data_IF_416057819827
#
_entry.id   IF_416057819827
#
_cell.length_a   1.000
_cell.length_b   1.000
_cell.length_c   1.000
_cell.angle_alpha   90.00
_cell.angle_beta   90.00
_cell.angle_gamma   90.00
#
_symmetry.space_group_name_H-M   'P 1'
#
loop_
_entity.id
_entity.type
_entity.pdbx_description
1 polymer ?
#
# COMPACT_ATOMS: atom_id res chain seq x y z
N UNK A 1 -3.18 -2.10 -5.24
CA UNK A 1 -3.90 -0.79 -5.39
C UNK A 1 -4.87 -0.24 -4.83
N UNK A 2 -5.35 0.78 -4.67
CA UNK A 2 -7.11 1.32 -4.14
C UNK A 2 -7.97 1.02 -4.82
N UNK A 3 -8.49 0.24 -4.37
CA UNK A 3 -10.16 -0.06 -4.86
C UNK A 3 -10.65 1.03 -5.49
N UNK A 4 -10.89 1.40 -6.54
CA UNK A 4 -11.90 2.32 -6.79
C UNK A 4 -13.52 1.71 -6.72
N UNK A 5 -14.06 2.70 -5.09
CA UNK A 5 -14.93 2.32 -4.34
C UNK A 5 -16.25 2.71 -5.59
N UNK A 6 -17.29 2.86 -4.47
CA UNK A 6 -18.72 3.82 -5.25
C UNK A 6 -18.34 5.73 -5.50
N UNK A 7 -17.36 5.81 -4.66
CA UNK A 7 -17.02 7.59 -4.55
C UNK A 7 -15.85 7.96 -5.68
N UNK A 8 -15.08 6.82 -6.18
CA UNK A 8 -14.30 7.09 -6.68
C UNK A 8 -15.33 7.26 -8.40
N UNK A 9 -14.81 8.74 -8.55
CA UNK A 9 -15.22 9.45 -10.08
C UNK A 9 -13.83 9.00 -11.47
N UNK A 10 -13.01 9.24 -10.81
CA UNK A 10 -11.89 8.98 -11.98
C UNK A 10 -11.41 7.84 -12.58
N UNK A 11 -10.24 7.79 -13.40
CA UNK A 11 -10.04 6.41 -14.17
C UNK A 11 -9.65 5.03 -13.22
N UNK A 12 -10.12 4.10 -13.72
CA UNK A 12 -10.05 2.87 -13.18
C UNK A 12 -9.94 1.91 -14.16
N UNK A 13 -9.22 1.30 -13.71
CA UNK A 13 -9.01 -0.51 -14.51
C UNK A 13 -9.67 -1.60 -13.94
N UNK A 14 -9.57 -2.39 -14.48
CA UNK A 14 -10.10 -4.28 -14.46
C UNK A 14 -9.28 -5.28 -13.59
N UNK A 15 -9.02 -5.59 -12.80
CA UNK A 15 -8.15 -6.69 -12.32
C UNK A 15 -8.60 -7.59 -11.88
N UNK A 16 -8.21 -8.83 -12.24
CA UNK A 16 -7.95 -10.18 -11.86
C UNK A 16 -7.14 -10.47 -10.03
N UNK A 17 -7.57 -9.98 -9.19
CA UNK A 17 -6.74 -10.11 -7.94
C UNK A 17 -7.19 -11.65 -7.07
N UNK A 18 -6.59 -11.81 -6.23
CA UNK A 18 -7.02 -12.85 -4.84
C UNK A 18 -7.41 -12.03 -3.87
N UNK A 19 -8.32 -12.40 -3.59
CA UNK A 19 -8.93 -11.64 -2.07
C UNK A 19 -8.96 -12.95 -0.91
N UNK A 20 -8.64 -12.62 0.42
CA UNK A 20 -8.92 -13.53 1.22
C UNK A 20 -10.30 -13.54 2.26
N UNK A 21 -11.57 -14.79 2.17
CA UNK A 21 -12.74 -14.79 2.13
C UNK A 21 -12.59 -16.13 3.12
N UNK A 22 -12.88 -16.06 4.42
CA UNK A 22 -12.84 -17.20 5.31
C UNK A 22 -11.47 -18.20 5.69
N UNK A 23 -10.43 -17.36 5.29
CA UNK A 23 -8.95 -17.55 5.37
C UNK A 23 -8.72 -18.42 3.88
N UNK A 24 -9.55 -18.29 2.72
CA UNK A 24 -9.08 -18.91 1.55
C UNK A 24 -8.64 -17.58 0.46
N UNK A 25 -7.79 -17.92 -0.42
CA UNK A 25 -7.70 -17.14 -1.30
C UNK A 25 -8.43 -17.27 -2.28
N UNK A 26 -9.21 -16.58 -3.13
CA UNK A 26 -10.38 -16.34 -3.87
C UNK A 26 -9.88 -15.66 -4.90
N UNK A 27 -10.16 -15.92 -6.14
CA UNK A 27 -9.84 -15.01 -7.24
C UNK A 27 -10.86 -14.31 -7.90
N UNK A 28 -10.99 -13.29 -7.77
CA UNK A 28 -11.72 -12.13 -8.21
C UNK A 28 -11.75 -10.99 -8.88
N UNK A 29 -12.40 -10.65 -9.77
CA UNK A 29 -12.67 -9.21 -10.59
C UNK A 29 -12.80 -7.94 -10.14
N UNK A 30 -11.55 -6.66 -9.63
CA UNK A 30 -11.96 -5.78 -8.74
C UNK A 30 -11.92 -4.60 -10.12
N UNK A 31 -12.54 -3.36 -9.45
CA UNK A 31 -11.35 -2.31 -9.93
C UNK A 31 -10.43 -1.37 -9.11
N UNK A 32 -9.64 -0.99 -9.84
CA UNK A 32 -8.58 -0.53 -9.10
C UNK A 32 -8.61 1.49 -9.61
N UNK A 33 -8.35 2.24 -8.84
CA UNK A 33 -7.47 3.48 -9.21
C UNK A 33 -6.58 3.53 -10.13
N UNK A 34 -7.14 4.05 -11.38
CA UNK A 34 -5.69 4.22 -12.14
C UNK A 34 -5.13 5.87 -12.44
N UNK A 35 -4.10 6.15 -12.57
CA UNK A 35 -3.16 7.01 -12.57
C UNK A 35 -2.38 7.43 -14.13
N UNK A 36 -2.26 8.79 -14.13
CA UNK A 36 -1.06 9.35 -15.29
C UNK A 36 0.00 8.92 -14.74
N UNK A 37 0.30 9.71 -13.42
CA UNK A 37 1.52 8.93 -13.08
C UNK A 37 1.69 8.67 -11.84
N UNK A 38 3.24 8.32 -10.95
CA UNK A 38 3.72 8.04 -9.44
C UNK A 38 3.09 8.86 -8.77
N UNK A 39 3.24 9.77 -8.92
CA UNK A 39 3.12 11.31 -7.99
C UNK A 39 1.34 11.31 -7.90
N UNK A 40 0.87 11.47 -8.74
CA UNK A 40 -0.78 11.08 -8.55
C UNK A 40 -1.27 10.24 -8.01
N UNK A 41 -0.83 8.59 -8.33
CA UNK A 41 -1.14 8.03 -7.42
C UNK A 41 -0.31 7.72 -5.84
N UNK A 42 0.37 8.42 -5.70
CA UNK A 42 0.96 8.37 -4.21
C UNK A 42 0.31 9.49 -2.94
N UNK A 43 0.21 10.74 -4.05
CA UNK A 43 -1.18 11.69 -3.46
C UNK A 43 -2.16 11.14 -2.89
N UNK A 44 -2.88 10.37 -4.31
CA UNK A 44 -4.34 9.82 -3.98
C UNK A 44 -4.26 8.86 -2.37
N UNK A 45 -2.59 7.74 -2.28
CA UNK A 45 -2.93 6.97 -1.81
C UNK A 45 -2.82 7.94 0.12
N UNK A 46 -2.07 9.11 0.41
CA UNK A 46 -1.63 9.91 1.30
C UNK A 46 -3.41 10.51 1.43
N UNK A 47 -4.20 11.24 0.47
CA UNK A 47 -5.69 11.46 1.09
C UNK A 47 -6.52 10.23 1.29
N UNK A 48 -6.62 9.04 0.34
CA UNK A 48 -7.21 8.19 0.61
C UNK A 48 -7.22 7.91 2.15
N UNK A 49 -5.62 7.29 2.51
CA UNK A 49 -5.62 7.19 3.86
C UNK A 49 -5.97 8.47 5.21
N UNK A 50 -5.84 9.40 4.91
CA UNK A 50 -6.17 10.93 5.92
C UNK A 50 -7.81 11.04 5.76
N UNK A 51 -8.28 10.90 4.93
CA UNK A 51 -9.90 11.02 4.80
C UNK A 51 -10.56 10.10 5.18
N UNK A 52 -9.89 8.53 5.57
CA UNK A 52 -10.84 7.67 6.11
C UNK A 52 -10.70 7.49 7.57
N UNK A 53 -11.02 7.60 8.66
CA UNK A 53 -10.80 7.42 10.07
C UNK A 53 -9.94 6.27 10.82
N UNK A 54 -10.81 5.19 9.79
CA UNK A 54 -11.23 3.95 9.86
C UNK A 54 -8.65 3.46 10.02
N UNK A 55 -8.18 4.23 9.67
CA UNK A 55 -6.82 4.42 9.01
C UNK A 55 -5.84 5.17 10.35
N UNK A 56 -6.87 5.53 11.42
CA UNK A 56 -5.78 7.05 12.09
C UNK A 56 -4.80 6.43 13.03
N UNK A 57 -5.05 5.06 13.35
CA UNK A 57 -4.17 4.04 14.19
C UNK A 57 -2.91 4.16 13.66
N UNK A 58 -3.08 3.85 12.34
CA UNK A 58 -2.05 3.60 11.21
C UNK A 58 -1.18 5.33 10.94
N UNK A 59 -1.90 5.91 10.92
CA UNK A 59 -1.51 7.34 10.50
C UNK A 59 -0.98 8.02 11.89
N UNK A 60 -1.03 7.43 13.01
CA UNK A 60 -0.67 7.78 14.40
C UNK A 60 0.91 6.97 14.54
N UNK A 61 1.27 5.61 14.18
CA UNK A 61 2.24 4.54 13.93
C UNK A 61 3.12 5.32 12.97
N UNK A 62 3.40 6.15 12.27
CA UNK A 62 4.42 6.47 11.37
C UNK A 62 5.32 6.40 11.48
N UNK A 63 6.17 6.50 12.89
CA UNK A 63 7.69 6.37 13.28
C UNK A 63 8.03 4.91 13.40
N UNK A 64 7.35 4.04 12.89
CA UNK A 64 7.25 2.11 12.75
C UNK A 64 6.65 2.04 11.78
N UNK A 65 7.57 1.70 10.70
CA UNK A 65 7.20 0.62 9.75
C UNK A 65 6.00 -0.67 9.78
N UNK A 66 6.58 -1.19 11.13
CA UNK A 66 6.21 -2.61 11.90
C UNK A 66 5.14 -1.88 12.51
N UNK A 67 4.87 -1.18 12.76
CA UNK A 67 3.10 -0.84 13.50
C UNK A 67 2.30 -0.34 12.93
N UNK A 68 2.94 0.88 11.50
CA UNK A 68 2.02 1.12 10.66
C UNK A 68 1.47 -0.14 9.65
N UNK A 69 2.33 -1.15 9.27
CA UNK A 69 1.36 -1.64 8.20
C UNK A 69 0.66 -2.91 9.33
N UNK A 70 1.09 -2.97 10.72
CA UNK A 70 0.14 -4.13 11.23
C UNK A 70 -1.33 -3.22 11.26
N UNK A 71 -1.56 -1.66 12.08
CA UNK A 71 -2.73 -1.07 12.26
C UNK A 71 -3.37 -0.92 10.45
N UNK A 72 -2.59 -0.79 9.63
CA UNK A 72 -3.29 -0.27 7.60
C UNK A 72 -4.06 -1.89 8.18
N UNK A 73 -3.59 -3.36 8.22
CA UNK A 73 -4.15 -4.37 8.33
C UNK A 73 -5.16 -4.50 9.35
N UNK A 74 -5.14 -4.69 10.35
CA UNK A 74 -5.79 -4.59 11.69
C UNK A 74 -7.14 -3.67 10.29
N UNK A 75 -6.94 -2.36 9.97
CA UNK A 75 -8.14 -1.72 9.55
C UNK A 75 -8.69 -2.59 8.47
N UNK A 76 -8.17 -3.17 7.88
CA UNK A 76 -8.75 -3.68 6.33
C UNK A 76 -7.98 -3.22 5.08
N UNK A 77 -6.82 -2.70 5.37
CA UNK A 77 -6.37 -2.45 3.62
C UNK A 77 -6.29 -3.53 2.86
N UNK A 78 -5.83 -4.54 3.45
CA UNK A 78 -5.97 -6.00 2.65
C UNK A 78 -6.61 -6.79 3.46
N UNK A 79 -6.98 -7.78 2.85
CA UNK A 79 -8.13 -9.03 3.32
C UNK A 79 -7.07 -10.34 3.40
N UNK A 80 -5.64 -10.49 3.05
CA UNK A 80 -4.56 -11.58 3.19
C UNK A 80 -4.56 -11.23 4.78
N UNK A 81 -4.74 -11.91 5.29
CA UNK A 81 -3.76 -12.62 6.66
C UNK A 81 -2.81 -12.33 7.34
N UNK A 82 -1.19 -12.38 6.32
CA UNK A 82 -0.24 -11.83 5.95
C UNK A 82 0.07 -10.70 5.67
N UNK A 83 -0.74 -10.17 5.16
CA UNK A 83 -0.44 -8.76 4.94
C UNK A 83 0.86 -8.11 5.03
N UNK A 84 0.80 -7.27 6.88
CA UNK A 84 2.30 -6.79 7.26
C UNK A 84 3.39 -7.22 7.29
N UNK A 85 3.40 -9.30 7.40
CA UNK A 85 4.06 -9.80 7.87
C UNK A 85 4.84 -9.87 6.42
N UNK A 86 4.17 -10.11 4.80
CA UNK A 86 4.93 -9.90 3.42
C UNK A 86 5.64 -8.51 3.29
N UNK A 87 4.59 -7.39 3.70
CA UNK A 87 5.55 -6.21 3.57
C UNK A 87 6.93 -5.91 4.43
N UNK A 88 6.78 -6.76 6.10
CA UNK A 88 8.07 -6.92 6.30
C UNK A 88 9.23 -7.69 5.65
N UNK A 89 9.04 -8.36 5.09
CA UNK A 89 9.68 -9.47 4.34
C UNK A 89 10.10 -8.55 3.25
N UNK A 90 9.31 -8.36 2.69
CA UNK A 90 9.74 -6.76 1.20
C UNK A 90 11.02 -6.15 1.76
N UNK A 91 10.37 -5.12 3.20
CA UNK A 91 11.38 -4.01 3.46
C UNK A 91 12.46 -4.70 3.83
N UNK A 92 13.00 -5.95 4.39
CA UNK A 92 14.13 -6.95 4.61
C UNK A 92 14.32 -7.43 3.53
N UNK A 93 14.29 -7.46 2.16
CA UNK A 93 14.39 -8.13 0.99
C UNK A 93 15.74 -7.29 1.02
N UNK A 94 17.06 -8.32 -0.18
CA UNK A 94 18.57 -7.80 -0.36
C UNK A 94 17.73 -7.16 -1.92
N UNK A 95 17.17 -7.11 -2.47
CA UNK A 95 17.23 -5.88 -3.35
C UNK A 95 16.42 -4.62 -2.92
N UNK A 96 14.78 -4.47 -1.90
CA UNK A 96 15.09 -3.44 -1.23
C UNK A 96 15.73 -2.67 -0.75
N UNK A 97 17.01 -3.57 -0.32
CA UNK A 97 17.70 -2.81 0.94
C UNK A 97 18.69 -2.07 -0.09
N UNK A 98 19.12 -2.94 -1.34
CA UNK A 98 20.11 -2.26 -2.38
C UNK A 98 19.72 -1.32 -2.94
N UNK A 99 18.09 -1.15 -2.98
CA UNK A 99 17.84 -0.32 -3.64
C UNK A 99 17.94 1.18 -2.88
N UNK A 100 17.79 0.82 -1.94
CA UNK A 100 17.59 2.12 -0.79
C UNK A 100 18.99 2.33 -0.80
N UNK A 101 20.03 1.82 -0.91
CA UNK A 101 21.53 2.22 -0.50
C UNK A 101 21.70 2.93 -1.75
N UNK A 102 21.14 2.30 -3.13
CA UNK A 102 21.80 3.22 -4.29
C UNK A 102 21.00 4.88 -4.39
N UNK A 103 20.07 4.80 -3.98
CA UNK A 103 19.28 6.17 -3.87
C UNK A 103 20.44 6.77 -2.69
N UNK A 104 20.64 6.19 -1.61
CA UNK A 104 20.98 7.30 -0.56
C UNK A 104 22.59 7.68 -1.09
N UNK A 105 23.05 6.78 -2.57
CA UNK A 105 24.41 7.15 -2.42
C UNK A 105 24.34 8.28 -3.58
N UNK A 106 23.22 8.05 -3.94
CA UNK A 106 23.36 8.98 -5.42
C UNK A 106 23.02 10.49 -4.75
N UNK A 107 21.68 10.43 -3.61
CA UNK A 107 21.78 11.79 -3.11
C UNK A 107 22.58 12.21 -2.15
N UNK A 108 23.86 11.70 -1.86
CA UNK A 108 24.83 12.11 -1.14
C UNK A 108 26.34 12.59 -2.09
N UNK A 109 26.24 12.18 -3.71
CA UNK A 109 27.20 12.58 -4.07
C UNK A 109 27.24 14.13 -4.77
N UNK A 110 28.11 14.82 -4.48
CA UNK A 110 27.72 16.36 -4.71
C UNK A 110 28.03 16.25 -6.48
N UNK A 111 27.52 17.23 -6.92
CA UNK A 111 27.21 17.24 -8.67
C UNK A 111 28.39 17.81 -9.59
#
# INVERSE_FOLDING_TARGET
>A
GIKADRNWDGARVSVSTLEYEAGSAIRRRDYFRSYDSFKESFNDYVDFLSANPRYDRALAATSSSRAYFNELQKAGYATDPRYAQKIDAVLRGREMRQAVERLQTKANQPL
#
